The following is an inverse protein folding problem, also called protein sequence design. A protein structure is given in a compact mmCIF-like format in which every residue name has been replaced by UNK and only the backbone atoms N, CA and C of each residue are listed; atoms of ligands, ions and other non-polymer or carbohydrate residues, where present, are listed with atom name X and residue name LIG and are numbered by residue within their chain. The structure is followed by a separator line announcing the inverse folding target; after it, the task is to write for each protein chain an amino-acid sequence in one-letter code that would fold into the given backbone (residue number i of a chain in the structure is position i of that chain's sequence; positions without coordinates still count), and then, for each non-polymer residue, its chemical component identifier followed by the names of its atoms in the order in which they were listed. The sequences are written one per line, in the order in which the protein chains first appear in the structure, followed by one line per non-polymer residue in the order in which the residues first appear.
data_IF_355428952419
#
_entry.id   IF_355428952419
#
_cell.length_a   1.000
_cell.length_b   1.000
_cell.length_c   1.000
_cell.angle_alpha   90.00
_cell.angle_beta   90.00
_cell.angle_gamma   90.00
#
_symmetry.space_group_name_H-M   'P 1'
#
loop_
_entity.id
_entity.type
_entity.pdbx_description
1 polymer ?
#
# COMPACT_ATOMS: atom_id res chain seq x y z
N UNK A 1 17.51 -6.94 -3.88
CA UNK A 1 15.99 -7.49 -3.28
C UNK A 1 16.20 -8.18 -4.71
N UNK A 2 16.17 -9.50 -4.57
CA UNK A 2 16.78 -10.11 -5.79
C UNK A 2 15.15 -10.70 -5.94
N UNK A 3 14.87 -10.73 -7.77
CA UNK A 3 13.96 -11.11 -7.77
C UNK A 3 13.35 -12.83 -7.66
N UNK A 4 14.44 -13.59 -7.12
CA UNK A 4 14.04 -15.02 -6.40
C UNK A 4 13.23 -14.71 -5.00
N UNK A 5 12.93 -13.91 -4.43
CA UNK A 5 12.36 -13.90 -3.22
C UNK A 5 10.79 -14.01 -3.71
N UNK A 6 10.47 -13.44 -4.72
CA UNK A 6 8.74 -12.90 -5.48
C UNK A 6 8.59 -14.40 -6.25
N UNK A 7 9.11 -15.08 -6.82
CA UNK A 7 8.63 -16.77 -7.32
C UNK A 7 8.65 -17.51 -6.11
N UNK A 8 9.40 -17.59 -5.02
CA UNK A 8 9.23 -18.55 -3.99
C UNK A 8 7.59 -18.28 -2.94
N UNK A 9 7.62 -16.72 -2.85
CA UNK A 9 6.63 -16.43 -2.07
C UNK A 9 5.24 -16.79 -3.12
N UNK A 10 4.81 -16.46 -4.14
CA UNK A 10 3.59 -17.31 -4.89
C UNK A 10 3.58 -18.82 -5.22
N UNK A 11 4.64 -19.37 -5.09
CA UNK A 11 4.85 -20.76 -4.97
C UNK A 11 4.11 -21.34 -3.45
N UNK A 12 4.08 -20.86 -2.58
CA UNK A 12 3.73 -21.11 -1.41
C UNK A 12 2.29 -20.30 -1.35
N UNK A 13 1.62 -19.41 -2.28
CA UNK A 13 0.04 -18.99 -2.05
C UNK A 13 0.50 -17.66 -0.84
N UNK A 14 1.44 -17.30 -0.75
CA UNK A 14 1.64 -15.98 0.55
C UNK A 14 1.91 -14.73 -0.19
N UNK A 15 0.82 -13.50 0.39
CA UNK A 15 0.64 -12.49 -0.60
C UNK A 15 2.15 -11.55 -0.39
N UNK A 16 2.71 -10.99 -1.43
CA UNK A 16 3.54 -10.06 -1.34
C UNK A 16 3.33 -8.99 -0.15
N UNK A 17 4.27 -8.91 0.60
CA UNK A 17 4.56 -7.83 1.48
C UNK A 17 5.36 -6.58 1.08
N UNK A 18 5.01 -5.57 1.24
CA UNK A 18 5.97 -4.45 0.57
C UNK A 18 6.24 -3.66 2.20
N UNK A 19 7.56 -3.46 2.03
CA UNK A 19 8.38 -2.47 3.19
C UNK A 19 8.13 -1.21 2.54
N UNK A 20 8.47 -0.87 3.71
CA UNK A 20 7.79 1.58 3.62
C UNK A 20 8.35 2.19 2.38
N UNK A 21 9.67 1.27 2.23
CA UNK A 21 10.84 1.53 1.37
C UNK A 21 10.41 1.20 0.17
N UNK A 22 9.66 0.22 -0.15
CA UNK A 22 8.88 -0.69 -1.75
C UNK A 22 7.63 0.23 -1.85
N UNK A 23 6.96 0.35 -0.60
CA UNK A 23 5.61 1.52 -0.97
C UNK A 23 6.40 2.85 -1.61
N UNK A 24 7.43 3.18 -0.96
CA UNK A 24 7.48 4.88 -1.32
C UNK A 24 7.97 4.75 -2.44
N UNK A 25 9.02 3.96 -3.41
CA UNK A 25 9.35 3.67 -4.51
C UNK A 25 8.04 3.00 -5.56
N UNK A 26 7.26 2.49 -4.80
CA UNK A 26 5.77 1.90 -5.83
C UNK A 26 4.78 3.04 -6.26
N UNK A 27 4.43 3.72 -5.00
CA UNK A 27 3.86 4.99 -5.39
C UNK A 27 4.97 6.28 -5.77
N UNK A 28 6.20 6.21 -6.18
CA UNK A 28 7.27 7.23 -6.55
C UNK A 28 6.86 8.23 -5.96
N UNK A 29 7.06 8.43 -4.36
CA UNK A 29 6.75 9.55 -3.28
C UNK A 29 8.27 9.26 -2.55
N UNK A 30 8.61 9.85 -1.69
CA UNK A 30 9.61 10.08 -0.56
C UNK A 30 8.90 8.99 0.70
N UNK A 31 10.33 8.44 1.76
CA UNK A 31 9.39 7.70 2.63
C UNK A 31 8.60 8.35 3.68
N UNK A 32 9.47 9.84 3.81
CA UNK A 32 8.41 10.84 4.82
C UNK A 32 7.36 10.95 4.11
N UNK A 33 6.86 11.19 2.92
CA UNK A 33 5.60 11.28 2.44
C UNK A 33 4.71 10.47 3.27
N UNK A 34 5.30 8.88 3.15
CA UNK A 34 4.76 7.89 3.81
C UNK A 34 4.23 7.83 5.49
N UNK A 35 5.45 8.48 6.19
CA UNK A 35 4.97 8.61 7.13
C UNK A 35 4.41 9.79 7.62
N UNK A 36 3.98 11.18 6.81
CA UNK A 36 3.24 11.78 7.04
C UNK A 36 1.74 11.72 6.51
N UNK A 37 2.01 10.70 5.41
CA UNK A 37 -0.18 9.68 5.52
C UNK A 37 0.18 8.89 6.76
N UNK A 38 0.52 8.84 7.40
CA UNK A 38 0.60 7.70 8.12
C UNK A 38 -0.16 8.76 9.62
N UNK A 39 0.82 9.75 10.40
CA UNK A 39 0.41 10.84 11.03
C UNK A 39 -1.16 11.17 11.08
N UNK A 40 -1.11 11.33 9.36
CA UNK A 40 -2.78 12.02 8.97
C UNK A 40 -4.19 11.25 8.63
N UNK A 41 -3.42 9.67 9.15
CA UNK A 41 -4.45 8.79 9.18
C UNK A 41 -4.53 8.50 7.57
N UNK A 42 -4.12 8.53 6.54
CA UNK A 42 -4.08 8.78 5.26
C UNK A 42 -3.30 7.52 4.76
N UNK A 43 -2.73 6.47 5.19
CA UNK A 43 -1.62 5.59 4.68
C UNK A 43 -2.49 4.34 4.42
N UNK A 44 -1.87 3.24 3.85
CA UNK A 44 -2.56 2.02 3.40
C UNK A 44 -2.08 1.30 4.76
N UNK A 45 -3.46 0.34 5.09
CA UNK A 45 -2.98 -0.66 6.48
C UNK A 45 -1.62 -1.18 6.35
N UNK A 46 -0.71 -0.51 7.40
CA UNK A 46 0.20 -1.05 7.85
C UNK A 46 0.24 -2.55 8.58
N UNK A 47 0.91 -3.53 8.56
CA UNK A 47 0.68 -5.08 9.53
C UNK A 47 2.50 -4.46 9.60
N UNK A 48 2.52 -4.73 11.29
CA UNK A 48 3.42 -4.11 11.92
C UNK A 48 3.72 -5.60 12.82
N UNK A 49 5.43 -6.10 12.07
CA UNK A 49 5.92 -6.91 12.72
C UNK A 49 7.00 -6.87 13.41
N UNK A 50 7.05 -6.12 14.81
CA UNK A 50 7.95 -6.08 15.47
C UNK A 50 8.45 -4.19 14.73
N UNK A 51 9.93 -4.34 14.91
CA UNK A 51 10.09 -2.95 13.85
C UNK A 51 10.09 -2.55 12.81
N UNK A 52 9.61 -3.63 11.86
CA UNK A 52 9.60 -3.43 10.73
C UNK A 52 7.82 -3.32 10.10
N UNK A 53 7.28 -2.27 9.61
CA UNK A 53 6.07 -2.33 8.70
C UNK A 53 6.43 -2.92 7.62
N UNK A 54 5.14 -3.84 7.34
CA UNK A 54 4.92 -4.16 5.96
C UNK A 54 3.62 -4.32 5.32
N UNK A 55 3.53 -3.79 4.27
CA UNK A 55 1.88 -3.50 4.02
C UNK A 55 1.87 -4.54 2.71
N UNK A 56 0.21 -5.08 2.83
CA UNK A 56 0.01 -6.79 2.22
C UNK A 56 0.06 -6.12 0.66
N UNK A 57 -0.04 -6.28 -0.66
CA UNK A 57 0.00 -5.61 -2.01
C UNK A 57 -1.77 -5.29 -1.76
N UNK A 58 -2.61 -6.38 -1.24
CA UNK A 58 -3.94 -6.06 -2.13
C UNK A 58 -4.45 -4.83 -0.74
N UNK A 59 -3.86 -4.87 0.48
CA UNK A 59 -4.33 -3.68 1.17
C UNK A 59 -3.93 -2.04 -0.01
N UNK A 60 -2.72 -1.85 -0.18
CA UNK A 60 -2.39 -0.92 -1.37
C UNK A 60 -2.68 -0.94 -2.27
N UNK A 61 -3.18 -1.91 -2.97
CA UNK A 61 -4.26 -1.78 -3.98
C UNK A 61 -5.26 -1.21 -3.34
N UNK A 62 -6.26 -1.82 -2.85
CA UNK A 62 -7.39 -1.05 -2.38
C UNK A 62 -7.47 0.09 -1.59
N UNK A 63 -6.06 0.75 -1.40
CA UNK A 63 -6.01 1.99 -1.07
C UNK A 63 -5.71 2.77 -2.46
N UNK A 64 -4.79 2.35 -2.72
CA UNK A 64 -4.94 3.43 -4.21
C UNK A 64 -5.97 3.28 -4.50
N UNK A 65 -6.75 2.17 -5.22
CA UNK A 65 -7.87 2.48 -5.80
C UNK A 65 -8.57 3.21 -5.09
N UNK A 66 -9.04 3.56 -3.85
CA UNK A 66 -9.77 4.60 -2.92
C UNK A 66 -9.40 6.18 -2.97
N UNK A 67 -8.02 6.32 -3.31
CA UNK A 67 -7.45 7.41 -3.23
C UNK A 67 -7.22 8.15 -4.74
N UNK A 68 -7.45 7.28 -5.94
CA UNK A 68 -7.62 8.08 -7.19
C UNK A 68 -8.64 9.55 -6.62
N UNK A 69 -8.16 10.57 -6.84
CA UNK A 69 -8.66 11.35 -7.45
C UNK A 69 -9.79 11.60 -7.90
N UNK A 70 -11.24 11.30 -7.54
CA UNK A 70 -12.22 11.13 -8.09
C UNK A 70 -12.46 12.65 -9.20
N UNK A 71 -11.72 12.60 -10.14
CA UNK A 71 -12.21 13.31 -10.99
C UNK A 71 -13.45 12.76 -11.82
N UNK A 72 -14.69 12.56 -10.83
CA UNK A 72 -16.11 12.43 -11.40
C UNK A 72 -16.94 12.98 -10.43
N UNK A 73 -18.74 12.88 -10.94
CA UNK A 73 -19.55 14.14 -9.76
C UNK A 73 -20.02 13.34 -8.50
N UNK A 74 -20.37 13.94 -7.99
CA UNK A 74 -20.89 12.86 -6.65
C UNK A 74 -21.69 12.18 -6.92
N UNK A 75 -21.91 11.23 -6.23
CA UNK A 75 -22.74 10.06 -6.13
C UNK A 75 -24.26 10.56 -6.31
N UNK A 76 -25.08 10.76 -7.20
CA UNK A 76 -26.39 11.15 -6.96
C UNK A 76 -26.78 10.07 -6.40
N UNK A 77 -27.85 11.31 -5.11
CA UNK A 77 -28.57 10.44 -4.16
C UNK A 77 -29.71 9.52 -5.40
N UNK A 78 -29.61 8.09 -4.47
CA UNK A 78 -30.78 7.78 -5.20
C UNK A 78 -30.68 6.99 -3.74
N UNK A 79 -32.52 7.85 -2.53
CA UNK A 79 -33.51 7.70 -2.91
C UNK A 79 -33.40 6.64 -1.81
#
# INVERSE_FOLDING_TARGET
MDTVDNLTLELWGLERLLNINELAAYLRVPVSTIYEWRTKGQAPLAHRYGKHLTFAATDVRAWVDAHRETGGPPPAASR
#
